data_IF_202392180675
#
_entry.id   IF_202392180675
#
_cell.length_a   1.000
_cell.length_b   1.000
_cell.length_c   1.000
_cell.angle_alpha   90.00
_cell.angle_beta   90.00
_cell.angle_gamma   90.00
#
_symmetry.space_group_name_H-M   'P 1'
#
loop_
_entity.id
_entity.type
_entity.pdbx_description
1 polymer ?
#
# COMPACT_ATOMS: atom_id res chain seq x y z
N UNK A 1 20.20 1.84 12.35
CA UNK A 1 19.76 2.84 11.25
C UNK A 1 18.24 3.28 11.77
N UNK A 2 17.68 4.20 12.38
CA UNK A 2 16.62 4.33 12.14
C UNK A 2 15.29 4.47 11.14
N UNK A 3 14.38 4.17 10.70
CA UNK A 3 13.54 4.54 9.82
C UNK A 3 13.44 5.66 9.67
N UNK A 4 13.42 6.42 10.42
CA UNK A 4 13.41 8.09 9.82
C UNK A 4 14.83 8.64 8.81
N UNK A 5 16.15 7.64 9.74
CA UNK A 5 16.89 7.63 8.88
C UNK A 5 17.41 7.50 7.42
N UNK A 6 16.41 6.73 7.40
CA UNK A 6 15.98 6.04 5.60
C UNK A 6 15.43 6.48 4.71
N UNK A 7 14.50 7.28 5.50
CA UNK A 7 13.72 8.24 4.83
C UNK A 7 14.65 9.57 4.11
N UNK A 8 15.11 10.10 5.12
CA UNK A 8 15.97 11.05 4.54
C UNK A 8 17.08 11.18 3.82
N UNK A 9 17.63 9.79 3.63
CA UNK A 9 18.64 9.27 3.17
C UNK A 9 18.32 8.94 1.56
N UNK A 10 16.81 9.02 1.42
CA UNK A 10 15.93 8.80 0.18
C UNK A 10 15.33 10.27 -0.56
N UNK A 11 16.19 11.15 0.54
CA UNK A 11 15.42 12.80 0.12
C UNK A 11 13.73 12.39 0.85
N UNK A 12 12.86 11.54 1.54
CA UNK A 12 11.45 11.66 2.24
C UNK A 12 11.70 12.83 3.05
N UNK A 13 12.15 13.74 3.38
CA UNK A 13 12.04 14.46 4.50
C UNK A 13 10.52 14.81 5.25
N UNK A 14 9.48 14.78 4.37
CA UNK A 14 8.24 14.77 5.40
C UNK A 14 7.48 12.95 5.58
N UNK A 15 8.26 12.17 5.50
CA UNK A 15 8.11 10.83 5.82
C UNK A 15 7.01 10.41 5.15
N UNK A 16 6.61 10.76 3.33
CA UNK A 16 5.55 10.65 2.61
C UNK A 16 5.98 9.45 1.59
N UNK A 17 5.48 8.11 1.14
CA UNK A 17 5.62 6.93 0.80
C UNK A 17 4.98 7.99 -0.57
N UNK A 18 5.44 7.95 -1.31
CA UNK A 18 5.63 8.33 -3.31
C UNK A 18 5.27 7.20 -4.06
N UNK A 19 6.10 6.23 -4.14
CA UNK A 19 6.11 5.02 -4.80
C UNK A 19 5.96 3.55 -4.44
N UNK A 20 6.21 2.25 -5.52
CA UNK A 20 6.04 1.11 -4.96
C UNK A 20 7.19 1.09 -4.55
N UNK A 21 9.17 1.84 -5.04
CA UNK A 21 9.76 1.36 -4.90
C UNK A 21 10.20 1.91 -3.25
N UNK A 22 9.98 2.50 -3.04
CA UNK A 22 9.76 3.79 -1.51
C UNK A 22 9.14 2.55 -0.52
N UNK A 23 7.84 1.91 -0.72
CA UNK A 23 7.33 1.20 0.23
C UNK A 23 8.25 -0.28 0.12
N UNK A 24 8.91 -0.82 -1.25
CA UNK A 24 9.47 -2.22 -1.52
C UNK A 24 11.17 -1.75 -0.04
N UNK A 25 11.80 -0.30 -0.65
CA UNK A 25 13.16 -0.48 0.25
C UNK A 25 13.09 0.07 1.51
N UNK A 26 11.60 1.32 2.09
CA UNK A 26 11.83 1.28 3.59
C UNK A 26 11.45 0.27 4.04
N UNK A 27 10.08 -0.60 3.55
CA UNK A 27 9.34 -1.43 4.68
C UNK A 27 9.41 -3.10 3.91
N UNK A 28 10.04 -3.03 2.88
CA UNK A 28 10.45 -4.29 2.69
C UNK A 28 9.10 -5.18 2.13
N UNK A 29 7.87 -4.40 1.55
CA UNK A 29 6.65 -4.66 1.03
C UNK A 29 6.77 -4.51 -0.61
N UNK A 30 6.20 -5.64 -1.03
CA UNK A 30 6.42 -5.55 -2.76
C UNK A 30 4.79 -5.89 -3.01
N UNK A 31 4.06 -4.58 -3.04
CA UNK A 31 2.87 -4.72 -3.54
C UNK A 31 2.40 -5.75 -4.48
N UNK A 32 3.02 -5.26 -5.86
CA UNK A 32 2.85 -5.84 -6.67
C UNK A 32 2.64 -7.51 -6.56
N UNK A 33 2.88 -7.99 -5.28
CA UNK A 33 3.27 -9.82 -5.32
C UNK A 33 1.56 -9.75 -4.56
N UNK A 34 1.00 -9.29 -4.48
CA UNK A 34 -0.98 -9.66 -4.10
C UNK A 34 -1.12 -10.34 -5.02
N UNK A 35 -1.54 -11.50 -4.77
CA UNK A 35 -2.61 -12.49 -5.45
C UNK A 35 -3.85 -11.50 -5.90
N UNK A 36 -4.10 -11.81 -7.12
CA UNK A 36 -5.01 -11.59 -8.10
C UNK A 36 -4.71 -9.93 -8.34
N UNK A 37 -3.80 -9.27 -8.60
CA UNK A 37 -2.94 -7.96 -8.71
C UNK A 37 -3.04 -7.84 -10.38
N UNK A 38 -2.71 -8.79 -10.35
CA UNK A 38 -2.56 -9.22 -12.11
C UNK A 38 -3.82 -9.09 -13.29
N UNK A 39 -5.14 -9.79 -12.38
CA UNK A 39 -6.09 -9.89 -13.11
C UNK A 39 -6.49 -8.87 -12.95
N UNK A 40 -6.29 -7.65 -12.59
CA UNK A 40 -6.81 -6.32 -12.77
C UNK A 40 -6.23 -5.64 -14.01
N UNK A 41 -7.57 -4.52 -14.52
CA UNK A 41 -6.79 -4.02 -15.11
C UNK A 41 -5.87 -2.95 -15.01
N UNK A 42 -5.20 -2.04 -16.11
CA UNK A 42 -4.03 -1.12 -15.97
C UNK A 42 -4.31 0.04 -14.86
N UNK A 43 -5.61 0.55 -14.83
CA UNK A 43 -6.02 1.61 -14.35
C UNK A 43 -6.52 1.15 -12.72
N UNK A 44 -7.26 -0.12 -12.32
CA UNK A 44 -7.48 -0.57 -11.08
C UNK A 44 -6.09 -0.93 -10.22
N UNK A 45 -5.23 -1.29 -11.27
CA UNK A 45 -3.81 -1.62 -10.68
C UNK A 45 -3.14 -0.10 -10.17
N UNK A 46 -3.18 0.50 -10.94
CA UNK A 46 -2.87 2.06 -10.67
C UNK A 46 -3.57 3.09 -9.45
N UNK A 47 -5.00 2.69 -8.88
CA UNK A 47 -5.84 2.51 -8.40
C UNK A 47 -5.19 2.03 -7.34
N UNK A 48 -5.46 0.86 -7.36
CA UNK A 48 -4.85 0.10 -5.92
C UNK A 48 -3.79 -0.07 -5.34
N UNK A 49 -2.25 0.97 -6.64
CA UNK A 49 -1.12 0.80 -5.53
C UNK A 49 -1.58 2.28 -4.72
N UNK A 50 -2.03 3.47 -5.43
CA UNK A 50 -2.25 4.81 -5.21
C UNK A 50 -3.11 4.74 -3.97
N UNK A 51 -4.30 3.66 -3.60
CA UNK A 51 -4.77 3.35 -2.54
C UNK A 51 -4.45 3.07 -1.19
N UNK A 52 -2.87 2.08 -1.81
CA UNK A 52 -2.01 0.86 -0.67
C UNK A 52 -0.82 2.28 0.19
N UNK A 53 -0.63 3.07 -1.02
CA UNK A 53 0.46 3.78 -0.45
C UNK A 53 -0.28 5.49 0.56
N UNK A 54 -1.34 5.34 0.56
CA UNK A 54 -2.60 6.55 1.26
C UNK A 54 -2.17 5.92 2.10
N UNK A 55 -2.94 4.61 2.57
CA UNK A 55 -3.32 3.60 3.80
C UNK A 55 -1.60 3.77 4.23
N UNK A 56 -0.93 3.04 4.24
CA UNK A 56 0.82 3.28 4.39
C UNK A 56 0.95 4.64 5.39
N UNK A 57 0.53 5.80 3.92
CA UNK A 57 0.16 7.33 4.49
C UNK A 57 0.18 7.86 5.73
N UNK A 58 -1.39 7.11 5.85
CA UNK A 58 -2.07 7.52 7.06
C UNK A 58 -1.69 6.52 8.01
N UNK A 59 -0.78 5.67 8.14
CA UNK A 59 -0.51 4.94 9.44
C UNK A 59 0.72 5.58 9.66
N UNK A 60 0.85 5.82 10.89
CA UNK A 60 2.50 6.48 11.64
C UNK A 60 3.63 5.92 10.96
N UNK A 61 4.98 6.72 10.99
CA UNK A 61 5.87 6.29 9.82
C UNK A 61 6.23 4.85 10.77
N UNK A 62 6.48 4.64 12.01
CA UNK A 62 6.76 3.21 13.00
C UNK A 62 5.87 2.09 12.56
N UNK A 63 4.27 2.09 12.18
CA UNK A 63 3.49 1.55 12.39
C UNK A 63 3.23 1.13 11.10
N UNK A 64 3.62 1.21 9.77
CA UNK A 64 3.01 0.98 8.38
C UNK A 64 4.53 -1.09 7.94
N UNK A 65 3.73 -1.86 8.87
CA UNK A 65 4.07 -2.78 8.96
C UNK A 65 2.96 -4.16 8.18
N UNK A 66 2.10 -3.46 7.80
CA UNK A 66 1.09 -3.97 6.88
C UNK A 66 1.50 -4.54 5.74
N UNK A 67 1.52 -5.88 5.68
CA UNK A 67 1.78 -6.62 3.84
C UNK A 67 0.53 -7.05 3.48
N UNK A 68 0.23 -6.67 1.97
CA UNK A 68 -0.87 -7.46 1.53
C UNK A 68 -0.69 -8.26 0.78
N UNK A 69 -1.87 -9.35 0.60
CA UNK A 69 -1.46 -10.71 0.69
C UNK A 69 -2.38 -10.60 -1.12
N UNK A 70 -3.40 -10.29 -0.69
CA UNK A 70 -4.44 -10.41 -1.90
C UNK A 70 -5.21 -9.44 -2.09
N UNK A 71 -5.61 -9.53 -3.52
CA UNK A 71 -6.22 -7.93 -3.77
C UNK A 71 -8.11 -9.00 -4.86
N UNK A 72 -9.27 -8.58 -4.26
CA UNK A 72 -10.02 -8.61 -4.53
C UNK A 72 -10.93 -7.71 -5.28
N UNK A 73 -11.23 -7.30 -6.62
CA UNK A 73 -12.26 -6.68 -7.12
C UNK A 73 -13.58 -6.94 -6.58
N UNK A 74 -14.44 -6.16 -5.69
CA UNK A 74 -15.84 -6.16 -5.14
C UNK A 74 -16.77 -5.27 -6.30
N UNK A 75 -15.92 -3.85 -6.73
CA UNK A 75 -17.03 -3.19 -7.23
C UNK A 75 -16.20 -2.36 -8.44
N UNK A 76 -16.85 -1.56 -8.90
CA UNK A 76 -16.01 -0.23 -9.88
C UNK A 76 -15.31 0.05 -8.99
N UNK A 77 -15.84 0.52 -7.38
CA UNK A 77 -15.33 1.24 -6.35
C UNK A 77 -14.88 1.04 -5.24
N UNK A 78 -14.63 -0.88 -5.24
CA UNK A 78 -14.71 -1.18 -4.08
C UNK A 78 -13.37 -2.14 -4.19
N UNK A 79 -12.61 -2.22 -3.54
CA UNK A 79 -11.44 -3.61 -3.57
C UNK A 79 -11.08 -3.97 -2.07
N UNK A 80 -11.39 -5.38 -1.88
CA UNK A 80 -10.85 -6.44 -0.46
C UNK A 80 -9.00 -6.50 -0.42
N UNK A 81 -8.26 -5.65 -0.06
CA UNK A 81 -7.09 -6.28 0.44
C UNK A 81 -6.87 -6.90 1.86
N UNK A 82 -6.28 -8.21 1.56
CA UNK A 82 -6.21 -9.31 3.07
C UNK A 82 -4.90 -8.97 2.60
N UNK A 83 -4.59 -8.78 4.05
CA UNK A 83 -3.07 -8.30 4.78
C UNK A 83 -2.53 -10.40 5.36
N UNK A 84 -1.30 -9.84 6.04
CA UNK A 84 -0.09 -11.66 6.14
C UNK A 84 -0.78 -11.93 7.64
N UNK A 85 -1.66 -10.90 8.15
CA UNK A 85 -2.22 -11.13 9.98
C UNK A 85 -3.34 -11.82 9.74
N UNK A 86 -4.08 -11.95 8.68
CA UNK A 86 -5.46 -12.69 8.56
C UNK A 86 -6.24 -11.48 8.40
N UNK A 87 -5.90 -10.13 8.43
CA UNK A 87 -6.90 -9.15 8.53
C UNK A 87 -7.16 -8.68 7.39
N UNK A 88 -8.27 -7.71 6.88
CA UNK A 88 -8.76 -7.70 5.78
C UNK A 88 -9.38 -5.72 5.89
N UNK A 89 -9.53 -5.48 4.40
CA UNK A 89 -9.94 -3.92 4.87
C UNK A 89 -10.07 -3.58 3.22
N UNK A 90 -11.56 -2.95 3.46
CA UNK A 90 -11.69 -2.16 2.11
C UNK A 90 -11.31 -0.83 1.69
N UNK A 91 -10.82 -0.79 0.17
CA UNK A 91 -10.16 0.37 -0.46
C UNK A 91 -11.27 0.86 -0.79
N UNK A 92 -12.06 2.19 -1.05
CA UNK A 92 -12.52 2.85 -2.03
C UNK A 92 -11.94 3.54 -2.96
N UNK A 93 -12.77 4.08 -4.26
CA UNK A 93 -12.02 4.74 -5.29
C UNK A 93 -12.07 6.60 -5.02
N UNK A 94 -12.86 6.57 -3.75
CA UNK A 94 -12.95 7.76 -3.67
C UNK A 94 -11.30 8.34 -2.33
N UNK A 95 -10.43 6.91 -1.81
CA UNK A 95 -9.84 7.32 -1.07
C UNK A 95 -10.16 6.87 0.55
N UNK A 96 -11.48 6.33 0.52
CA UNK A 96 -11.68 5.92 1.62
C UNK A 96 -11.45 4.35 2.46
N UNK A 97 -11.16 4.32 3.24
CA UNK A 97 -10.92 2.77 3.73
C UNK A 97 -11.72 2.26 5.17
N UNK A 98 -12.35 1.04 5.06
CA UNK A 98 -12.67 0.67 5.97
C UNK A 98 -13.01 -0.92 6.00
#
# INVERSE_FOLDING_TARGET
MSIYEKYEKMGLTDYKLRTIDDVKELHGTDILAMKGFNELSKEERKLVIMLFIGYLNGCGCGNRQDIPVSVEKLSKDKFKICFSDGMFSYFYSDGSIG
#
